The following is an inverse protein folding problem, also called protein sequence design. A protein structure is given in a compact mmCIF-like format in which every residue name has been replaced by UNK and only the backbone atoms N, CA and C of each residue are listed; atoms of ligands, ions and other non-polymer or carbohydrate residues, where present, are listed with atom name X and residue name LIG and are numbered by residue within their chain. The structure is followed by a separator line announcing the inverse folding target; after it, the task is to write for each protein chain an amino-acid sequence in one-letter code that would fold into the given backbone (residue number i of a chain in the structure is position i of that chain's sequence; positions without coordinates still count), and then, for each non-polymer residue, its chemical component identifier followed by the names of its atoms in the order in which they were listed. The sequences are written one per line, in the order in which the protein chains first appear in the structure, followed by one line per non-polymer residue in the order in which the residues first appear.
data_IF_961068661416
#
_entry.id   IF_961068661416
#
_cell.length_a   1.000
_cell.length_b   1.000
_cell.length_c   1.000
_cell.angle_alpha   90.00
_cell.angle_beta   90.00
_cell.angle_gamma   90.00
#
_symmetry.space_group_name_H-M   'P 1'
#
loop_
_entity.id
_entity.type
_entity.pdbx_description
1 polymer ?
#
# COMPACT_ATOMS: atom_id res chain seq x y z
N UNK A 1 31.66 22.63 3.89
CA UNK A 1 33.27 22.84 4.01
C UNK A 1 34.28 22.19 4.03
N UNK A 2 33.44 21.00 3.48
CA UNK A 2 34.56 19.46 2.72
C UNK A 2 34.56 19.87 1.40
N UNK A 3 33.84 20.45 0.40
CA UNK A 3 33.98 20.79 -0.99
C UNK A 3 35.56 21.79 -1.11
N UNK A 4 35.25 22.81 -0.57
CA UNK A 4 36.26 23.93 -0.57
C UNK A 4 37.74 23.64 -0.56
N UNK A 5 38.12 22.76 0.45
CA UNK A 5 39.27 21.81 0.98
C UNK A 5 40.01 21.08 -0.10
N UNK A 6 39.08 20.20 -0.99
CA UNK A 6 39.56 19.60 -1.90
C UNK A 6 40.03 19.85 -3.00
N UNK A 7 39.90 21.22 -3.39
CA UNK A 7 39.99 22.24 -4.55
C UNK A 7 41.73 22.93 -4.10
N UNK A 8 41.54 23.23 -3.15
CA UNK A 8 42.78 23.43 -2.72
C UNK A 8 44.12 23.08 -2.71
N UNK A 9 43.73 21.60 -2.19
CA UNK A 9 44.77 20.43 -1.80
C UNK A 9 45.28 19.93 -3.11
N UNK A 10 44.19 19.27 -4.48
CA UNK A 10 44.63 18.16 -5.34
C UNK A 10 44.15 19.29 -6.78
N UNK A 11 43.33 20.08 -6.82
CA UNK A 11 43.28 20.74 -7.98
C UNK A 11 41.96 19.85 -8.80
N UNK A 12 41.37 19.04 -8.20
CA UNK A 12 40.25 18.11 -8.66
C UNK A 12 39.06 18.58 -7.88
N UNK A 13 38.00 18.57 -8.77
CA UNK A 13 36.72 19.19 -9.10
C UNK A 13 35.51 17.53 -8.61
N UNK A 14 35.19 17.61 -7.47
CA UNK A 14 34.57 16.04 -7.68
C UNK A 14 33.23 16.11 -8.60
N UNK A 15 32.90 16.73 -9.03
CA UNK A 15 31.63 16.44 -9.80
C UNK A 15 32.20 16.36 -11.38
N UNK A 16 33.02 17.15 -11.50
CA UNK A 16 33.40 16.65 -13.22
C UNK A 16 34.15 16.22 -13.61
N UNK A 17 35.38 16.05 -12.87
CA UNK A 17 36.57 14.74 -12.55
C UNK A 17 35.80 12.79 -12.65
N UNK A 18 34.36 12.73 -11.91
CA UNK A 18 33.97 11.56 -11.78
C UNK A 18 33.08 11.51 -13.11
N UNK A 19 32.59 12.37 -13.68
CA UNK A 19 31.61 12.54 -14.80
C UNK A 19 32.60 12.30 -16.18
N UNK A 20 33.47 12.65 -16.49
CA UNK A 20 34.59 12.27 -17.48
C UNK A 20 35.85 11.30 -17.41
N UNK A 21 35.40 10.29 -16.13
CA UNK A 21 36.24 8.94 -16.09
C UNK A 21 37.84 9.27 -15.71
N UNK A 22 38.46 10.43 -15.24
CA UNK A 22 39.48 10.42 -14.90
C UNK A 22 40.22 9.78 -13.95
N UNK A 23 39.35 9.17 -13.23
CA UNK A 23 39.77 8.74 -11.97
C UNK A 23 41.19 7.46 -11.65
N UNK A 24 41.63 7.03 -12.86
CA UNK A 24 42.83 6.44 -13.15
C UNK A 24 44.20 7.24 -13.24
N UNK A 25 44.41 8.59 -13.13
CA UNK A 25 45.44 9.84 -13.30
C UNK A 25 45.37 10.01 -11.99
N UNK A 26 44.12 10.34 -10.78
CA UNK A 26 44.65 10.31 -9.40
C UNK A 26 44.96 9.35 -8.74
N UNK A 27 44.69 8.05 -9.48
CA UNK A 27 45.18 6.78 -8.62
C UNK A 27 47.02 6.50 -8.64
N UNK A 28 47.35 7.33 -9.86
CA UNK A 28 48.89 7.40 -10.28
C UNK A 28 49.56 8.58 -9.65
N UNK A 29 49.14 9.50 -9.02
CA UNK A 29 49.52 10.83 -8.63
C UNK A 29 49.75 10.50 -6.77
N UNK A 30 48.56 9.91 -6.39
CA UNK A 30 48.56 9.57 -4.86
C UNK A 30 49.59 8.36 -4.40
N UNK A 31 49.63 7.68 -5.02
CA UNK A 31 51.02 6.81 -5.06
C UNK A 31 52.57 6.90 -4.69
N UNK A 32 52.72 8.66 -5.14
CA UNK A 32 53.93 9.17 -5.05
C UNK A 32 54.16 10.67 -4.45
N UNK A 33 53.23 10.19 -3.51
CA UNK A 33 53.57 11.47 -2.20
C UNK A 33 53.69 10.66 -0.75
N UNK A 34 55.02 10.66 -0.28
CA UNK A 34 56.04 10.07 0.82
C UNK A 34 55.83 11.03 2.19
N UNK A 35 55.30 12.71 1.77
CA UNK A 35 55.46 13.56 2.52
C UNK A 35 54.51 14.29 3.31
N UNK A 36 52.68 12.77 3.00
CA UNK A 36 52.10 13.79 4.32
C UNK A 36 52.06 13.32 5.12
N UNK A 37 51.07 13.91 6.64
CA UNK A 37 51.16 13.70 7.94
C UNK A 37 50.14 12.61 7.86
N UNK A 38 50.25 12.19 9.13
CA UNK A 38 49.23 10.87 9.14
C UNK A 38 48.05 10.81 9.17
N UNK A 39 47.52 12.06 9.47
CA UNK A 39 46.00 13.03 9.41
C UNK A 39 45.51 12.54 8.36
N UNK A 40 46.25 13.11 7.36
CA UNK A 40 46.07 13.27 5.65
C UNK A 40 46.15 12.42 4.75
N UNK A 41 46.91 11.49 5.98
CA UNK A 41 46.80 9.70 4.73
C UNK A 41 45.03 9.11 5.37
N UNK A 42 44.68 9.54 6.55
CA UNK A 42 43.57 9.00 6.85
C UNK A 42 42.46 9.78 5.96
N UNK A 43 41.96 10.74 5.83
CA UNK A 43 41.44 11.08 4.93
C UNK A 43 41.66 11.24 3.67
N UNK A 44 42.81 10.59 2.61
CA UNK A 44 43.05 10.51 1.57
C UNK A 44 42.29 8.74 1.11
N UNK A 45 42.73 7.99 2.52
CA UNK A 45 42.12 6.73 2.82
C UNK A 45 40.63 6.63 2.71
N UNK A 46 40.00 7.66 3.60
CA UNK A 46 38.26 7.36 3.45
C UNK A 46 37.62 8.16 2.31
N UNK A 47 38.36 9.25 1.59
CA UNK A 47 38.10 9.35 0.40
C UNK A 47 38.15 7.97 -0.77
N UNK A 48 39.53 7.97 -0.93
CA UNK A 48 39.65 6.35 -1.72
C UNK A 48 38.35 5.39 -1.50
N UNK A 49 38.26 4.92 -0.22
CA UNK A 49 37.29 3.91 0.02
C UNK A 49 35.45 4.12 -0.62
N UNK A 50 35.92 5.47 0.34
CA UNK A 50 34.42 6.31 -0.64
C UNK A 50 34.21 6.38 -2.03
N UNK A 51 35.03 6.73 -2.86
CA UNK A 51 35.06 6.42 -4.28
C UNK A 51 35.04 5.38 -4.85
N UNK A 52 35.80 4.00 -4.21
CA UNK A 52 35.45 2.68 -4.60
C UNK A 52 34.32 1.89 -4.21
N UNK A 53 33.52 2.48 -2.96
CA UNK A 53 32.14 2.47 -2.80
C UNK A 53 31.38 2.70 -3.95
N UNK A 54 31.26 4.25 -4.52
CA UNK A 54 30.83 4.87 -5.59
C UNK A 54 30.95 3.85 -6.89
N UNK A 55 32.19 3.60 -7.29
CA UNK A 55 32.07 2.73 -8.44
C UNK A 55 31.56 1.74 -8.40
N UNK A 56 31.46 0.90 -6.83
CA UNK A 56 30.78 -0.38 -6.92
C UNK A 56 29.25 -0.23 -7.03
N UNK A 57 28.59 1.01 -6.45
CA UNK A 57 27.70 1.29 -6.25
C UNK A 57 26.68 1.03 -8.07
N UNK A 58 28.21 2.48 -8.67
CA UNK A 58 27.16 2.48 -10.27
C UNK A 58 27.80 1.35 -11.09
N UNK A 59 28.65 0.50 -10.74
CA UNK A 59 28.92 -0.88 -11.39
C UNK A 59 27.39 -1.77 -11.33
N UNK A 60 26.96 -1.81 -10.17
CA UNK A 60 26.12 -2.74 -9.74
C UNK A 60 24.93 -2.04 -10.27
N UNK A 61 24.76 -0.74 -10.53
CA UNK A 61 23.34 0.14 -11.14
C UNK A 61 23.41 -0.50 -12.31
N UNK A 62 24.68 -0.62 -13.22
CA UNK A 62 24.48 -0.95 -14.53
C UNK A 62 24.57 -2.42 -15.06
N UNK A 63 24.47 -3.06 -13.77
CA UNK A 63 24.48 -4.68 -14.08
C UNK A 63 23.04 -4.85 -13.49
N UNK A 64 22.85 -4.18 -12.73
CA UNK A 64 21.05 -4.45 -12.49
C UNK A 64 19.96 -3.96 -13.55
N UNK A 65 20.63 -3.05 -14.58
CA UNK A 65 19.81 -2.94 -15.76
C UNK A 65 18.30 -2.76 -15.52
N UNK A 66 18.09 -2.18 -14.72
CA UNK A 66 16.94 -1.20 -14.03
C UNK A 66 16.18 -1.00 -15.25
N UNK A 67 14.21 -1.11 -14.94
CA UNK A 67 13.69 -0.52 -15.87
C UNK A 67 13.90 1.35 -15.94
N UNK A 68 13.77 1.99 -16.92
CA UNK A 68 13.93 3.29 -16.85
C UNK A 68 12.33 3.62 -15.76
N UNK A 69 12.54 4.59 -15.01
CA UNK A 69 11.87 4.89 -13.88
C UNK A 69 11.31 4.46 -13.04
N UNK A 70 12.52 3.73 -12.18
CA UNK A 70 12.41 2.97 -11.01
C UNK A 70 13.14 3.49 -9.78
N UNK A 71 12.44 3.96 -9.34
CA UNK A 71 13.12 5.42 -8.05
C UNK A 71 14.44 4.06 -6.98
N UNK A 72 15.24 4.10 -7.48
CA UNK A 72 16.35 3.47 -6.24
C UNK A 72 16.51 4.66 -5.24
N UNK A 73 15.43 3.73 -4.11
CA UNK A 73 16.02 4.55 -2.71
C UNK A 73 17.64 4.51 -2.13
N UNK A 74 17.69 5.49 -1.16
CA UNK A 74 18.84 4.66 -0.08
C UNK A 74 19.09 3.43 0.57
N UNK A 75 17.69 3.06 0.85
CA UNK A 75 17.49 2.03 1.37
C UNK A 75 17.57 0.68 0.45
N UNK A 76 17.04 0.79 -0.55
CA UNK A 76 17.72 -0.19 -1.63
C UNK A 76 19.19 -0.51 -2.06
N UNK A 77 19.42 0.93 -1.91
CA UNK A 77 21.39 1.03 -2.35
C UNK A 77 22.19 0.48 -1.31
N UNK A 78 21.84 0.01 -0.09
CA UNK A 78 22.49 -0.22 1.23
C UNK A 78 22.08 -1.52 1.24
N UNK A 79 20.82 -1.97 0.56
CA UNK A 79 20.56 -3.60 0.89
C UNK A 79 21.19 -4.29 -0.46
N UNK A 80 21.42 -3.78 -1.86
CA UNK A 80 22.01 -4.03 -2.85
C UNK A 80 23.28 -3.91 -2.72
N UNK A 81 24.30 -3.42 -1.60
CA UNK A 81 25.47 -3.11 -1.31
C UNK A 81 25.58 -4.27 -0.47
N UNK A 82 24.88 -4.72 0.44
CA UNK A 82 25.18 -6.03 1.36
C UNK A 82 25.22 -6.99 0.51
N UNK A 83 24.36 -7.71 -0.02
CA UNK A 83 24.14 -8.39 -0.61
C UNK A 83 25.09 -9.31 -1.92
N UNK A 84 25.81 -7.78 -2.53
CA UNK A 84 26.69 -7.97 -3.41
C UNK A 84 28.42 -8.36 -2.52
N UNK A 85 28.10 -8.42 -0.95
CA UNK A 85 29.20 -8.90 -0.28
C UNK A 85 29.52 -10.24 0.01
N UNK A 86 28.52 -10.92 0.05
CA UNK A 86 28.18 -12.23 0.22
C UNK A 86 28.23 -13.05 -1.12
N UNK A 87 29.48 -14.15 -1.06
CA UNK A 87 29.67 -15.43 -2.41
C UNK A 87 28.93 -15.95 -2.53
N UNK A 88 28.79 -16.23 -4.27
CA UNK A 88 28.06 -17.49 -4.84
C UNK A 88 28.08 -18.81 -4.25
N UNK A 89 27.04 -19.27 -3.92
CA UNK A 89 27.32 -21.07 -3.71
C UNK A 89 27.39 -21.82 -5.28
N UNK A 90 28.62 -22.19 -5.28
CA UNK A 90 29.00 -23.42 -5.75
C UNK A 90 27.35 -24.66 -5.83
N UNK A 91 27.72 -25.60 -6.60
CA UNK A 91 26.43 -26.53 -6.35
C UNK A 91 26.49 -27.74 -5.36
N UNK A 92 28.10 -27.86 -4.95
CA UNK A 92 28.50 -28.85 -4.01
C UNK A 92 27.88 -28.37 -2.13
N UNK A 93 28.48 -27.29 -2.18
CA UNK A 93 27.73 -25.75 -1.42
C UNK A 93 26.47 -25.83 -1.11
N UNK A 94 25.53 -25.50 -2.41
CA UNK A 94 24.07 -25.81 -1.81
C UNK A 94 23.38 -27.15 -1.61
N UNK A 95 24.12 -28.38 -2.32
CA UNK A 95 23.67 -29.78 -1.70
C UNK A 95 24.21 -30.12 -0.28
N UNK A 96 25.54 -29.81 0.40
CA UNK A 96 26.19 -29.91 1.65
C UNK A 96 24.97 -28.89 2.65
N UNK A 97 25.05 -27.61 1.96
CA UNK A 97 23.96 -26.80 3.07
C UNK A 97 22.60 -27.36 3.15
N UNK A 98 21.97 -27.66 2.07
CA UNK A 98 20.75 -28.76 2.10
C UNK A 98 20.59 -29.72 2.59
N UNK A 99 21.92 -30.60 2.86
CA UNK A 99 21.72 -32.02 3.26
C UNK A 99 21.75 -31.66 4.97
N UNK A 100 22.61 -30.28 5.87
CA UNK A 100 22.76 -30.16 7.00
C UNK A 100 21.43 -28.83 7.13
N UNK A 101 20.36 -28.39 6.78
CA UNK A 101 19.33 -27.89 6.69
C UNK A 101 17.83 -28.86 6.89
N UNK A 102 18.57 -29.97 6.26
CA UNK A 102 17.50 -31.07 6.48
C UNK A 102 17.41 -32.01 7.91
N UNK A 103 18.52 -31.65 8.59
CA UNK A 103 19.36 -32.23 9.61
C UNK A 103 18.83 -31.08 10.77
N UNK A 104 17.95 -29.92 10.49
CA UNK A 104 17.61 -29.16 11.44
C UNK A 104 18.67 -27.93 11.68
N UNK A 105 19.57 -27.82 10.79
CA UNK A 105 20.70 -26.56 11.12
C UNK A 105 19.97 -25.61 10.60
N UNK A 106 19.58 -24.60 11.87
CA UNK A 106 19.18 -23.03 10.80
C UNK A 106 20.42 -22.22 10.45
N UNK A 107 21.91 -22.60 11.00
CA UNK A 107 22.52 -21.50 10.34
C UNK A 107 22.98 -21.92 8.77
N UNK A 108 22.86 -23.17 8.16
CA UNK A 108 23.46 -23.92 7.04
C UNK A 108 22.21 -23.42 6.18
N UNK A 109 20.73 -23.47 7.24
CA UNK A 109 19.44 -23.14 6.15
C UNK A 109 19.79 -21.42 5.84
N UNK A 110 20.10 -20.49 6.81
CA UNK A 110 20.63 -18.98 6.69
C UNK A 110 21.58 -18.71 5.62
N UNK A 111 22.68 -19.30 5.75
CA UNK A 111 23.50 -19.55 4.51
C UNK A 111 23.12 -19.42 3.26
N UNK A 112 22.27 -20.83 3.42
CA UNK A 112 21.58 -21.01 1.79
C UNK A 112 20.47 -20.18 1.44
N UNK A 113 20.13 -19.30 1.78
CA UNK A 113 19.01 -18.06 1.84
C UNK A 113 19.55 -17.48 1.48
N UNK A 114 21.47 -16.18 2.11
CA UNK A 114 21.74 -15.01 1.95
C UNK A 114 22.67 -15.31 0.51
N UNK A 115 22.38 -16.63 0.21
CA UNK A 115 23.86 -16.76 -1.28
C UNK A 115 22.79 -16.64 -2.24
N UNK A 116 21.47 -16.75 -2.03
CA UNK A 116 21.08 -16.79 -3.05
C UNK A 116 19.70 -15.76 -3.18
N UNK A 117 19.89 -14.64 -2.44
CA UNK A 117 19.22 -13.16 -2.29
C UNK A 117 19.67 -12.70 -3.61
N UNK A 118 20.58 -12.19 -4.42
CA UNK A 118 21.44 -12.15 -5.84
C UNK A 118 20.02 -12.52 -6.38
N UNK A 119 19.13 -13.68 -6.65
CA UNK A 119 18.07 -14.57 -7.37
C UNK A 119 17.12 -13.90 -7.24
N UNK A 120 16.87 -13.34 -5.75
CA UNK A 120 15.33 -12.88 -5.69
C UNK A 120 15.44 -11.33 -6.81
N UNK A 121 16.28 -10.75 -6.09
CA UNK A 121 16.55 -9.24 -6.81
C UNK A 121 16.50 -9.58 -8.64
N UNK A 122 17.02 -10.40 -9.04
CA UNK A 122 17.05 -10.61 -10.40
C UNK A 122 15.73 -10.98 -11.17
N UNK A 123 15.02 -12.10 -10.47
CA UNK A 123 13.31 -11.81 -10.52
C UNK A 123 12.12 -11.12 -10.22
N UNK A 124 13.01 -10.05 -9.07
CA UNK A 124 11.65 -8.85 -8.70
C UNK A 124 12.01 -7.60 -10.04
N UNK A 125 13.05 -7.71 -10.60
CA UNK A 125 13.12 -6.79 -11.92
C UNK A 125 11.93 -6.76 -12.93
N UNK A 126 11.58 -8.42 -13.08
CA UNK A 126 10.40 -8.45 -14.15
C UNK A 126 9.07 -8.38 -13.69
N UNK A 127 8.86 -8.20 -12.58
CA UNK A 127 7.64 -7.38 -11.86
C UNK A 127 7.11 -6.18 -11.51
N UNK A 128 8.63 -5.11 -11.65
CA UNK A 128 8.07 -3.71 -11.74
C UNK A 128 7.17 -2.99 -12.39
N UNK A 129 6.81 -1.86 -11.69
CA UNK A 129 5.45 -1.16 -12.70
C UNK A 129 4.38 -1.82 -12.56
N UNK A 130 3.94 -2.57 -11.37
CA UNK A 130 2.74 -3.48 -11.39
C UNK A 130 2.32 -3.02 -10.00
N UNK A 131 1.93 -1.85 -9.58
CA UNK A 131 1.64 -1.40 -8.28
C UNK A 131 2.46 -1.38 -7.54
N UNK A 132 3.51 -1.96 -7.01
CA UNK A 132 4.52 -2.61 -6.19
C UNK A 132 5.42 -1.98 -6.29
N UNK A 133 6.09 -1.06 -4.83
CA UNK A 133 7.57 -0.88 -5.13
C UNK A 133 8.67 -2.46 -5.45
N UNK A 134 10.06 -2.14 -5.81
CA UNK A 134 10.70 -2.83 -6.55
C UNK A 134 11.56 -3.48 -4.89
N UNK A 135 11.68 -2.51 -3.91
CA UNK A 135 11.94 -3.02 -2.53
C UNK A 135 10.80 -3.87 -1.51
N UNK A 136 10.09 -3.75 -2.20
CA UNK A 136 8.19 -4.79 -1.61
C UNK A 136 8.66 -5.87 -1.90
N UNK A 137 8.43 -6.13 -3.74
CA UNK A 137 8.72 -6.97 -4.28
C UNK A 137 10.15 -7.88 -3.61
N UNK A 138 11.22 -7.29 -3.40
CA UNK A 138 11.70 -8.43 -3.15
C UNK A 138 11.88 -8.61 -1.57
N UNK A 139 11.51 -7.90 -1.17
CA UNK A 139 10.99 -8.70 0.11
C UNK A 139 9.96 -10.04 0.09
N UNK A 140 8.94 -9.58 -0.23
CA UNK A 140 7.81 -10.66 -0.66
C UNK A 140 8.67 -11.73 -1.42
N UNK A 141 10.06 -11.70 -2.41
CA UNK A 141 10.60 -12.52 -2.87
C UNK A 141 11.67 -13.24 -2.05
N UNK A 142 12.41 -12.35 -0.86
CA UNK A 142 12.51 -13.07 0.12
C UNK A 142 12.31 -14.23 1.06
N UNK A 143 10.58 -13.76 1.52
CA UNK A 143 9.81 -14.34 2.19
C UNK A 143 9.64 -16.06 1.28
N UNK A 144 9.58 -15.89 0.02
CA UNK A 144 9.34 -16.79 -1.17
C UNK A 144 10.44 -18.15 -1.00
N UNK A 145 11.73 -17.41 -0.78
CA UNK A 145 13.44 -17.76 -0.63
C UNK A 145 13.53 -18.73 0.58
N UNK A 146 12.72 -18.10 1.31
CA UNK A 146 12.77 -19.04 3.18
C UNK A 146 11.98 -20.22 3.04
N UNK A 147 10.64 -19.71 2.47
CA UNK A 147 9.63 -21.30 2.08
C UNK A 147 10.69 -22.25 1.01
N UNK A 148 10.70 -21.83 0.37
CA UNK A 148 11.83 -22.82 -0.64
C UNK A 148 12.97 -22.69 -0.02
N UNK A 149 13.60 -22.38 1.01
CA UNK A 149 14.57 -23.29 1.98
C UNK A 149 14.23 -23.78 2.70
N UNK A 150 13.05 -24.21 3.44
CA UNK A 150 12.26 -25.06 4.01
C UNK A 150 11.90 -26.25 3.45
N UNK A 151 11.60 -26.15 2.49
CA UNK A 151 11.12 -27.37 1.70
C UNK A 151 12.27 -28.33 0.48
N UNK A 152 13.24 -27.72 0.57
CA UNK A 152 14.47 -28.05 -0.11
C UNK A 152 14.24 -29.70 0.02
N UNK A 153 14.32 -30.38 -0.96
CA UNK A 153 14.87 -31.62 -0.80
C UNK A 153 16.45 -32.12 -1.93
N UNK A 154 16.82 -31.77 -1.01
CA UNK A 154 18.64 -32.05 -1.82
C UNK A 154 18.78 -33.27 -2.65
N UNK A 155 17.58 -34.30 -2.54
CA UNK A 155 18.10 -36.11 -2.82
C UNK A 155 17.45 -35.92 -4.52
N UNK A 156 16.91 -34.81 -4.69
CA UNK A 156 16.56 -34.33 -6.06
C UNK A 156 17.83 -33.69 -6.67
N UNK A 157 18.25 -34.42 -7.98
CA UNK A 157 19.24 -33.73 -8.62
C UNK A 157 19.49 -32.40 -9.14
N UNK A 158 18.63 -31.45 -8.63
CA UNK A 158 17.51 -30.23 -9.44
C UNK A 158 18.90 -29.22 -8.35
N UNK A 159 19.26 -28.37 -9.01
CA UNK A 159 19.67 -26.70 -8.76
C UNK A 159 18.75 -26.47 -7.51
N UNK A 160 19.12 -26.04 -6.26
CA UNK A 160 18.60 -25.35 -5.34
C UNK A 160 17.53 -23.87 -6.31
N UNK A 161 18.43 -23.16 -7.32
CA UNK A 161 17.83 -21.80 -8.26
C UNK A 161 16.47 -22.13 -8.77
N UNK A 162 16.57 -23.26 -9.07
CA UNK A 162 15.32 -24.04 -10.11
C UNK A 162 14.13 -24.27 -9.41
N UNK A 163 14.64 -24.53 -8.38
CA UNK A 163 13.14 -24.83 -7.17
C UNK A 163 12.98 -23.67 -6.26
N UNK A 164 13.62 -22.85 -6.00
CA UNK A 164 13.41 -21.48 -5.64
C UNK A 164 12.94 -20.06 -6.90
N UNK A 165 13.34 -20.50 -7.65
CA UNK A 165 12.88 -19.51 -8.89
C UNK A 165 10.91 -19.65 -8.85
N UNK A 166 10.60 -20.74 -8.28
CA UNK A 166 9.18 -20.83 -8.62
C UNK A 166 8.95 -20.52 -7.48
N UNK A 167 9.15 -21.18 -5.75
CA UNK A 167 8.59 -20.30 -5.03
C UNK A 167 8.62 -18.76 -4.99
N UNK A 168 9.73 -18.15 -5.54
CA UNK A 168 10.39 -16.52 -5.27
C UNK A 168 9.24 -16.02 -6.49
N UNK A 169 8.30 -16.56 -7.34
CA UNK A 169 7.56 -15.76 -8.69
C UNK A 169 5.99 -16.00 -7.54
N UNK A 170 5.99 -17.24 -6.96
CA UNK A 170 4.52 -17.38 -6.75
C UNK A 170 4.43 -15.92 -5.40
N UNK A 171 5.39 -16.37 -4.59
CA UNK A 171 5.33 -15.46 -3.42
C UNK A 171 5.31 -13.89 -4.17
N UNK A 172 5.98 -13.20 -5.01
CA UNK A 172 5.58 -12.03 -5.78
C UNK A 172 4.72 -11.66 -6.28
N UNK A 173 3.83 -13.09 -7.43
CA UNK A 173 2.92 -12.84 -7.95
C UNK A 173 1.67 -12.81 -6.87
N UNK A 174 1.61 -13.37 -5.72
CA UNK A 174 0.13 -13.33 -5.01
C UNK A 174 0.78 -12.04 -4.25
N UNK A 175 1.82 -11.71 -3.74
CA UNK A 175 1.80 -9.64 -3.35
C UNK A 175 1.20 -8.84 -4.47
N UNK A 176 1.78 -9.71 -5.66
CA UNK A 176 1.12 -8.41 -6.50
C UNK A 176 -0.67 -8.31 -6.49
N UNK A 177 -1.03 -9.16 -6.38
CA UNK A 177 -2.53 -9.90 -6.40
C UNK A 177 -3.09 -9.59 -5.11
N UNK A 178 -2.49 -9.04 -4.11
CA UNK A 178 -3.15 -8.68 -3.07
C UNK A 178 -2.64 -6.97 -2.50
N UNK A 179 -1.55 -6.84 -3.06
CA UNK A 179 -0.95 -5.64 -2.58
C UNK A 179 -1.38 -4.07 -3.46
N UNK A 180 -1.02 -4.79 -4.85
CA UNK A 180 -0.88 -3.80 -6.14
C UNK A 180 -2.19 -2.76 -5.66
N UNK A 181 -2.98 -3.29 -5.27
CA UNK A 181 -4.39 -1.49 -5.78
C UNK A 181 -4.15 -0.99 -4.24
N UNK A 182 -5.00 0.39 -4.30
CA UNK A 182 -5.50 0.87 -3.18
C UNK A 182 -6.81 0.27 -2.10
N UNK A 183 -7.45 0.14 -3.51
CA UNK A 183 -8.80 -0.53 -2.61
C UNK A 183 -8.47 -2.12 -3.13
N UNK A 184 -8.29 -2.88 -2.07
CA UNK A 184 -7.79 -4.23 -1.95
C UNK A 184 -9.35 -4.83 -2.55
N UNK A 185 -8.90 -6.37 -3.82
CA UNK A 185 -9.64 -6.99 -3.94
C UNK A 185 -9.41 -8.56 -3.87
N UNK A 186 -10.36 -8.82 -3.35
CA UNK A 186 -9.90 -10.82 -3.43
C UNK A 186 -9.31 -11.21 -4.55
N UNK A 187 -7.94 -12.42 -4.32
CA UNK A 187 -7.82 -13.28 -5.11
C UNK A 187 -8.26 -13.25 -6.45
N UNK A 188 -9.04 -14.35 -6.39
CA UNK A 188 -10.15 -14.55 -7.27
C UNK A 188 -11.14 -14.04 -8.35
N UNK A 189 -11.35 -12.42 -7.70
CA UNK A 189 -11.54 -11.65 -8.19
C UNK A 189 -10.76 -11.02 -9.25
N UNK A 190 -9.33 -11.05 -8.56
CA UNK A 190 -7.99 -10.32 -9.41
C UNK A 190 -7.89 -11.50 -10.59
N UNK A 191 -8.17 -12.43 -10.20
CA UNK A 191 -7.76 -13.37 -11.93
C UNK A 191 -8.87 -13.71 -12.31
N UNK A 192 -9.91 -13.11 -12.28
CA UNK A 192 -10.84 -12.76 -13.38
C UNK A 192 -10.65 -11.43 -13.77
N UNK A 193 -10.16 -10.49 -13.47
CA UNK A 193 -10.13 -9.31 -14.43
C UNK A 193 -8.48 -9.73 -15.21
N UNK A 194 -7.35 -9.91 -14.56
CA UNK A 194 -6.63 -10.38 -15.47
C UNK A 194 -7.30 -11.17 -16.55
N UNK A 195 -7.55 -12.42 -16.42
CA UNK A 195 -8.73 -12.68 -17.30
C UNK A 195 -9.67 -11.90 -18.76
N UNK A 196 -10.58 -11.53 -18.40
CA UNK A 196 -10.82 -10.09 -18.92
C UNK A 196 -10.14 -9.34 -19.47
N UNK A 197 -9.52 -8.96 -18.89
CA UNK A 197 -8.16 -7.69 -19.55
C UNK A 197 -7.15 -8.41 -20.54
N UNK A 198 -7.33 -9.94 -20.51
CA UNK A 198 -6.23 -10.35 -21.75
C UNK A 198 -7.34 -10.63 -22.41
N UNK A 199 -8.44 -11.30 -22.59
CA UNK A 199 -9.36 -11.81 -23.91
C UNK A 199 -9.74 -9.98 -24.32
N UNK A 200 -9.93 -8.92 -23.61
CA UNK A 200 -10.24 -7.60 -23.91
C UNK A 200 -8.70 -7.38 -25.24
N UNK A 201 -7.84 -7.49 -24.75
CA UNK A 201 -6.75 -7.28 -25.55
C UNK A 201 -6.65 -7.98 -26.97
N UNK A 202 -6.21 -9.15 -26.39
CA UNK A 202 -6.97 -10.39 -28.01
C UNK A 202 -7.99 -9.87 -28.62
N UNK A 203 -8.85 -9.46 -28.24
CA UNK A 203 -10.15 -9.25 -29.45
C UNK A 203 -9.85 -7.38 -30.04
N UNK A 204 -9.60 -6.88 -29.21
CA UNK A 204 -9.06 -5.57 -29.17
C UNK A 204 -8.06 -5.86 -30.83
N UNK A 205 -7.46 -6.76 -30.70
CA UNK A 205 -6.29 -6.47 -31.17
C UNK A 205 -6.34 -7.84 -32.77
N UNK A 206 -7.46 -8.38 -32.09
CA UNK A 206 -8.19 -8.46 -33.61
C UNK A 206 -9.26 -8.32 -34.61
N UNK A 207 -9.93 -7.18 -33.61
CA UNK A 207 -10.86 -6.49 -33.99
C UNK A 207 -10.73 -4.52 -34.89
N UNK A 208 -9.38 -4.43 -34.57
CA UNK A 208 -8.88 -3.02 -34.64
C UNK A 208 -9.53 -1.99 -33.83
N UNK A 209 -10.77 -2.36 -32.88
CA UNK A 209 -11.36 -1.58 -31.75
C UNK A 209 -11.83 -2.78 -30.41
N UNK A 210 -12.08 -1.26 -29.59
CA UNK A 210 -12.49 -1.90 -28.18
C UNK A 210 -13.50 -2.96 -27.97
N UNK A 211 -13.36 -3.96 -27.50
CA UNK A 211 -14.01 -5.17 -27.18
C UNK A 211 -15.74 -4.93 -26.54
N UNK A 212 -16.71 -5.11 -26.85
CA UNK A 212 -17.86 -4.99 -25.64
C UNK A 212 -17.83 -6.28 -24.64
N UNK A 213 -18.53 -5.88 -23.50
CA UNK A 213 -18.53 -6.65 -22.85
C UNK A 213 -19.24 -7.96 -23.27
N UNK A 214 -20.38 -8.12 -23.99
CA UNK A 214 -21.17 -9.17 -24.59
C UNK A 214 -20.26 -9.97 -25.58
N UNK A 215 -18.82 -9.30 -26.13
CA UNK A 215 -17.70 -10.37 -27.13
C UNK A 215 -17.41 -10.79 -26.17
N UNK A 216 -16.62 -10.72 -24.85
CA UNK A 216 -15.93 -10.75 -24.57
C UNK A 216 -16.14 -11.75 -23.38
N UNK A 217 -17.43 -11.96 -22.68
CA UNK A 217 -18.35 -12.71 -22.24
C UNK A 217 -18.60 -13.80 -22.99
N UNK A 218 -18.70 -13.97 -24.86
CA UNK A 218 -18.78 -14.90 -25.46
C UNK A 218 -17.30 -15.56 -25.97
N UNK A 219 -16.47 -15.23 -25.74
CA UNK A 219 -14.99 -15.68 -25.53
C UNK A 219 -14.64 -16.30 -24.36
N UNK A 220 -15.62 -15.93 -22.87
CA UNK A 220 -15.48 -16.38 -21.86
C UNK A 220 -15.95 -17.62 -21.41
N UNK A 221 -16.98 -18.37 -22.58
CA UNK A 221 -17.74 -19.54 -22.42
C UNK A 221 -18.70 -19.17 -21.20
N UNK A 222 -18.01 -18.96 -19.72
CA UNK A 222 -18.38 -19.28 -18.59
C UNK A 222 -19.40 -18.50 -17.71
N UNK A 223 -19.36 -17.39 -18.46
CA UNK A 223 -19.60 -16.12 -17.44
C UNK A 223 -20.58 -15.35 -18.35
N UNK A 224 -21.73 -14.27 -17.26
CA UNK A 224 -22.72 -13.87 -17.87
C UNK A 224 -22.04 -12.47 -18.40
N UNK A 225 -22.29 -11.37 -19.63
CA UNK A 225 -22.34 -10.25 -20.00
C UNK A 225 -22.03 -8.88 -18.43
N UNK A 226 -23.64 -9.35 -17.69
CA UNK A 226 -23.53 -8.35 -16.82
C UNK A 226 -22.21 -8.54 -15.40
N UNK A 227 -21.14 -10.00 -15.16
CA UNK A 227 -20.16 -10.22 -14.86
C UNK A 227 -19.12 -9.52 -15.28
N UNK A 228 -19.27 -9.61 -16.82
CA UNK A 228 -17.93 -8.46 -17.33
C UNK A 228 -18.07 -7.45 -17.10
N UNK A 229 -19.22 -6.68 -17.22
CA UNK A 229 -19.52 -5.44 -17.07
C UNK A 229 -19.04 -5.23 -15.55
N UNK A 230 -19.23 -5.18 -14.36
CA UNK A 230 -19.36 -5.57 -13.14
C UNK A 230 -17.69 -5.56 -12.56
N UNK A 231 -17.03 -6.98 -13.93
CA UNK A 231 -15.16 -6.67 -13.64
C UNK A 231 -14.65 -5.58 -13.68
N UNK A 232 -15.33 -5.25 -15.17
CA UNK A 232 -14.94 -4.28 -15.84
C UNK A 232 -14.98 -2.29 -15.14
N UNK A 233 -15.47 -2.45 -14.23
CA UNK A 233 -15.84 -1.36 -13.46
C UNK A 233 -15.01 -1.60 -12.16
N UNK A 234 -14.37 -2.61 -11.80
CA UNK A 234 -13.22 -2.94 -10.94
C UNK A 234 -11.75 -2.05 -11.36
N UNK A 235 -12.17 -2.95 -12.88
CA UNK A 235 -10.75 -2.52 -13.68
C UNK A 235 -10.23 -0.62 -13.39
N UNK A 236 -11.03 0.17 -13.43
CA UNK A 236 -11.04 1.46 -13.43
C UNK A 236 -9.84 1.84 -11.74
N UNK A 237 -8.65 2.45 -11.97
CA UNK A 237 -7.89 2.96 -11.21
C UNK A 237 -8.86 4.46 -10.60
N UNK A 238 -8.68 4.66 -8.50
CA UNK A 238 -8.90 5.53 -8.27
C UNK A 238 -8.32 7.16 -8.44
N UNK A 239 -9.27 7.93 -9.26
CA UNK A 239 -7.84 9.59 -9.28
C UNK A 239 -8.00 9.96 -8.47
N UNK A 240 -6.86 10.43 -8.35
CA UNK A 240 -6.56 11.23 -7.00
C UNK A 240 -7.22 12.91 -7.21
N UNK A 241 -7.27 12.78 -6.00
CA UNK A 241 -8.03 14.39 -5.50
C UNK A 241 -7.19 15.82 -5.38
N UNK A 242 -6.02 15.78 -5.25
CA UNK A 242 -5.09 16.42 -6.05
C UNK A 242 -4.59 16.98 -7.23
N UNK A 243 -5.56 15.87 -8.48
CA UNK A 243 -5.23 16.47 -9.51
C UNK A 243 -6.11 17.72 -10.26
N UNK A 244 -4.90 18.88 -10.42
CA UNK A 244 -5.51 20.34 -10.95
C UNK A 244 -6.43 19.77 -12.05
N UNK A 245 -7.54 20.37 -11.62
CA UNK A 245 -8.17 20.96 -12.57
C UNK A 245 -9.10 22.76 -13.37
N UNK A 246 -9.02 22.44 -14.37
CA UNK A 246 -9.27 23.83 -14.93
C UNK A 246 -7.66 24.15 -16.20
N UNK A 247 -7.94 25.40 -16.58
CA UNK A 247 -6.09 25.72 -17.69
C UNK A 247 -5.48 26.13 -16.58
N UNK A 248 -6.41 26.85 -15.30
CA UNK A 248 -5.21 27.58 -15.13
C UNK A 248 -4.52 26.52 -13.40
N UNK A 249 -4.69 25.78 -13.45
CA UNK A 249 -4.09 24.39 -12.26
C UNK A 249 -4.73 24.92 -10.73
N UNK A 250 -5.18 25.89 -10.76
CA UNK A 250 -5.52 26.88 -9.51
C UNK A 250 -6.47 25.96 -8.08
N UNK A 251 -7.01 24.74 -9.42
CA UNK A 251 -7.90 24.16 -8.06
C UNK A 251 -7.85 22.76 -8.41
N UNK A 252 -8.16 21.90 -7.27
CA UNK A 252 -7.81 20.44 -7.63
C UNK A 252 -9.21 19.69 -7.48
N UNK A 253 -9.31 18.49 -8.04
CA UNK A 253 -10.66 17.87 -8.27
C UNK A 253 -11.21 17.81 -6.96
N UNK A 254 -10.38 17.86 -5.34
CA UNK A 254 -11.48 17.52 -4.18
C UNK A 254 -11.85 18.64 -4.29
N UNK A 255 -11.44 20.11 -4.05
CA UNK A 255 -12.18 20.94 -4.12
C UNK A 255 -14.18 21.05 -4.82
N UNK A 256 -13.79 20.26 -5.99
CA UNK A 256 -15.03 19.77 -6.59
C UNK A 256 -16.07 19.03 -5.89
N UNK A 257 -15.54 18.63 -5.15
CA UNK A 257 -16.65 17.01 -4.37
C UNK A 257 -17.36 17.74 -3.20
N UNK A 258 -18.92 17.46 -3.60
CA UNK A 258 -19.64 18.26 -2.56
C UNK A 258 -19.36 17.40 -1.41
N UNK A 259 -19.57 17.48 0.05
CA UNK A 259 -19.92 16.98 1.13
C UNK A 259 -21.37 16.89 1.47
N UNK A 260 -21.44 15.61 1.40
CA UNK A 260 -23.23 15.23 1.22
C UNK A 260 -24.12 15.26 2.46
N UNK A 261 -22.82 15.06 3.74
CA UNK A 261 -22.74 14.69 5.38
C UNK A 261 -22.84 16.24 5.66
N UNK A 262 -22.37 17.29 5.03
CA UNK A 262 -22.58 18.97 5.75
C UNK A 262 -24.23 18.98 5.75
N UNK A 263 -24.26 19.69 7.01
CA UNK A 263 -25.75 20.14 7.38
C UNK A 263 -25.91 21.54 7.45
N UNK A 264 -27.07 21.68 6.11
CA UNK A 264 -26.87 22.77 4.92
C UNK A 264 -27.44 23.91 6.40
N UNK A 265 -27.34 25.40 6.28
CA UNK A 265 -27.52 26.15 6.51
C UNK A 265 -29.35 25.79 7.04
N UNK A 266 -29.94 26.06 5.76
CA UNK A 266 -31.30 25.59 5.57
C UNK A 266 -32.04 24.24 6.55
N UNK A 267 -31.30 23.42 6.51
CA UNK A 267 -31.33 22.11 7.27
C UNK A 267 -31.39 22.50 9.13
N UNK A 268 -30.04 22.72 9.28
CA UNK A 268 -29.84 23.37 10.54
C UNK A 268 -31.00 24.53 11.35
N UNK A 269 -30.84 25.46 10.07
CA UNK A 269 -32.77 26.06 10.80
C UNK A 269 -34.08 25.25 10.81
N UNK A 270 -34.43 24.88 9.70
CA UNK A 270 -35.56 23.64 10.13
C UNK A 270 -35.47 22.78 11.07
N UNK A 271 -33.99 21.99 11.51
CA UNK A 271 -33.83 21.42 13.13
C UNK A 271 -34.14 22.31 14.42
N UNK A 272 -33.88 23.84 14.12
CA UNK A 272 -34.21 24.62 15.20
C UNK A 272 -35.96 24.89 15.46
N UNK A 273 -36.42 25.22 14.06
CA UNK A 273 -37.94 25.47 14.25
C UNK A 273 -38.27 24.15 14.88
N UNK A 274 -38.39 22.88 14.20
CA UNK A 274 -39.16 21.82 15.09
C UNK A 274 -39.06 21.71 16.30
N UNK A 275 -37.21 21.67 16.66
CA UNK A 275 -37.27 21.87 17.93
C UNK A 275 -38.55 22.98 19.36
N UNK A 276 -38.29 23.88 18.58
CA UNK A 276 -39.46 25.01 19.18
C UNK A 276 -40.31 24.55 19.04
N UNK A 277 -40.67 24.70 17.92
CA UNK A 277 -42.12 23.77 17.45
C UNK A 277 -42.73 22.62 18.82
N UNK A 278 -41.66 21.31 18.91
CA UNK A 278 -41.72 20.18 19.72
C UNK A 278 -41.75 21.01 21.20
N UNK A 279 -41.18 21.64 21.82
CA UNK A 279 -41.45 22.40 22.81
C UNK A 279 -42.24 23.15 23.44
N UNK A 280 -42.97 23.89 22.14
CA UNK A 280 -43.99 24.41 22.29
C UNK A 280 -45.17 23.38 22.79
N UNK A 281 -45.47 22.26 21.80
CA UNK A 281 -46.30 21.29 22.04
C UNK A 281 -46.01 20.99 23.51
N UNK A 282 -44.85 20.18 23.74
CA UNK A 282 -44.59 19.87 25.29
C UNK A 282 -45.26 20.93 26.61
N UNK A 283 -45.13 21.90 26.14
CA UNK A 283 -45.73 23.04 27.00
C UNK A 283 -47.02 23.02 27.71
N UNK A 284 -47.95 22.34 26.28
CA UNK A 284 -49.50 21.91 26.74
C UNK A 284 -49.69 21.11 27.44
N UNK A 285 -48.37 20.39 28.44
CA UNK A 285 -48.99 19.14 28.74
C UNK A 285 -48.82 19.31 30.18
N UNK A 286 -49.54 18.36 30.98
CA UNK A 286 -49.30 18.55 32.67
C UNK A 286 -47.80 17.98 32.81
N UNK A 287 -47.15 18.66 33.57
CA UNK A 287 -45.86 18.08 34.18
C UNK A 287 -45.44 16.74 34.07
N UNK A 288 -46.56 16.05 34.54
CA UNK A 288 -46.51 14.54 34.90
C UNK A 288 -46.58 13.86 33.20
N UNK A 289 -47.70 14.27 32.36
CA UNK A 289 -47.47 13.71 31.04
C UNK A 289 -45.94 14.39 30.03
N UNK A 290 -45.85 15.60 30.42
CA UNK A 290 -44.61 16.28 29.31
C UNK A 290 -43.38 15.08 30.34
N UNK A 291 -43.29 14.58 31.34
CA UNK A 291 -41.81 13.81 32.16
C UNK A 291 -41.90 12.41 30.94
N UNK A 292 -43.28 11.99 31.16
CA UNK A 292 -43.29 10.95 30.11
C UNK A 292 -42.74 10.67 29.07
N UNK A 293 -43.39 11.84 28.61
CA UNK A 293 -43.19 11.62 26.93
C UNK A 293 -41.64 12.13 26.89
N UNK A 294 -41.09 13.03 27.39
CA UNK A 294 -39.76 13.19 26.88
C UNK A 294 -38.40 11.94 27.45
N UNK A 295 -39.02 10.82 28.67
CA UNK A 295 -38.68 9.54 28.85
C UNK A 295 -38.57 8.85 27.79
N UNK A 296 -40.07 8.67 27.52
CA UNK A 296 -40.41 7.84 26.50
C UNK A 296 -39.71 7.94 25.22
N UNK A 297 -39.67 9.21 24.38
CA UNK A 297 -38.94 9.66 23.29
C UNK A 297 -37.33 10.20 23.16
N UNK A 298 -36.59 10.24 24.74
CA UNK A 298 -35.62 10.68 24.56
C UNK A 298 -35.45 11.75 24.52
N UNK A 299 -36.03 12.48 24.85
CA UNK A 299 -36.01 14.60 24.05
C UNK A 299 -34.81 14.93 24.94
N UNK A 300 -34.50 14.70 25.95
CA UNK A 300 -33.70 15.25 27.08
C UNK A 300 -32.23 14.41 26.65
N UNK A 301 -31.87 12.80 26.97
CA UNK A 301 -30.58 11.70 26.95
C UNK A 301 -30.42 11.78 25.84
N UNK A 302 -31.27 12.06 25.11
CA UNK A 302 -31.55 10.92 22.95
C UNK A 302 -31.66 9.31 23.09
N UNK A 303 -32.32 9.08 24.76
CA UNK A 303 -31.97 7.57 25.14
C UNK A 303 -33.88 7.47 25.26
N UNK A 304 -34.14 6.59 24.30
CA UNK A 304 -35.48 6.17 24.31
C UNK A 304 -35.74 4.99 25.88
N UNK A 305 -36.82 5.10 26.12
CA UNK A 305 -37.02 4.27 28.02
C UNK A 305 -37.68 3.01 27.47
N UNK A 306 -38.18 2.51 28.01
CA UNK A 306 -39.16 1.43 28.05
C UNK A 306 -40.50 2.00 29.05
N UNK A 307 -41.68 1.34 28.99
CA UNK A 307 -43.11 1.80 29.38
C UNK A 307 -42.18 1.26 31.02
N UNK A 308 -41.66 0.36 31.62
CA UNK A 308 -40.78 -0.53 32.67
C UNK A 308 -40.19 0.25 33.41
N UNK A 309 -39.09 1.17 32.75
CA UNK A 309 -37.95 1.81 33.39
C UNK A 309 -39.12 3.15 33.95
N UNK A 310 -39.70 3.69 32.40
CA UNK A 310 -40.53 4.83 33.14
C UNK A 310 -41.23 4.76 34.64
N UNK A 311 -41.77 3.49 34.57
CA UNK A 311 -42.59 3.08 35.51
C UNK A 311 -41.69 2.98 36.61
N UNK A 312 -41.12 2.29 36.99
CA UNK A 312 -39.95 2.09 38.30
C UNK A 312 -39.80 3.56 38.53
N UNK A 313 -39.06 4.37 37.68
CA UNK A 313 -38.60 5.84 37.88
C UNK A 313 -39.77 6.74 38.43
N UNK A 314 -40.80 6.66 37.64
CA UNK A 314 -41.71 7.36 38.51
C UNK A 314 -42.70 7.31 39.25
N UNK A 315 -42.25 5.50 40.21
CA UNK A 315 -42.63 5.34 41.07
C UNK A 315 -44.42 4.72 40.82
N UNK A 316 -44.75 4.51 39.16
CA UNK A 316 -46.52 3.86 38.60
C UNK A 316 -46.14 2.64 38.53
N UNK A 317 -47.46 2.24 38.21
CA UNK A 317 -47.68 0.92 37.36
C UNK A 317 -47.43 1.05 35.54
N UNK A 318 -46.58 0.32 35.03
CA UNK A 318 -46.66 0.41 33.22
C UNK A 318 -47.58 0.49 32.94
N UNK A 319 -48.59 -0.20 33.37
CA UNK A 319 -50.55 0.35 32.44
C UNK A 319 -50.45 1.56 32.74
N UNK A 320 -50.35 2.62 34.06
CA UNK A 320 -50.78 3.47 34.19
C UNK A 320 -49.64 4.57 33.53
N UNK A 321 -48.39 4.45 32.77
CA UNK A 321 -47.19 4.98 32.50
C UNK A 321 -48.44 5.33 30.74
N UNK A 322 -49.00 3.89 30.22
CA UNK A 322 -49.43 3.11 28.60
C UNK A 322 -50.36 4.49 28.72
N UNK A 323 -51.71 4.24 30.19
CA UNK A 323 -52.60 5.50 29.91
C UNK A 323 -52.44 6.64 29.57
N UNK A 324 -51.17 7.03 30.55
CA UNK A 324 -50.34 8.72 30.38
C UNK A 324 -50.01 8.93 29.07
N UNK A 325 -49.24 8.01 28.70
CA UNK A 325 -48.58 8.23 26.99
C UNK A 325 -49.65 8.15 26.41
N UNK A 326 -50.84 7.67 26.10
CA UNK A 326 -52.43 7.96 25.23
C UNK A 326 -52.79 9.10 25.58
N UNK A 327 -52.70 9.12 26.28
CA UNK A 327 -53.47 10.71 26.61
C UNK A 327 -52.92 12.26 26.46
N UNK A 328 -51.34 12.36 26.71
CA UNK A 328 -51.15 12.90 26.17
C UNK A 328 -50.72 13.06 24.22
N UNK A 329 -50.39 11.84 24.17
CA UNK A 329 -50.66 11.88 21.68
C UNK A 329 -51.88 12.23 22.14
N UNK A 330 -53.02 11.93 22.50
CA UNK A 330 -53.83 12.70 21.95
C UNK A 330 -53.97 14.26 22.19
N UNK A 331 -53.86 14.54 23.43
CA UNK A 331 -53.97 16.20 23.54
C UNK A 331 -52.74 16.84 22.60
N UNK A 332 -51.79 15.98 22.20
CA UNK A 332 -50.47 17.12 21.01
C UNK A 332 -51.31 16.66 19.97
N UNK A 333 -51.44 15.36 19.38
CA UNK A 333 -52.38 15.63 17.93
C UNK A 333 -53.87 16.34 17.58
N UNK A 334 -54.81 16.84 18.82
CA UNK A 334 -55.74 17.42 19.03
C UNK A 334 -54.87 19.20 18.40
N UNK A 335 -54.07 19.34 19.54
CA UNK A 335 -53.19 20.56 19.22
C UNK A 335 -52.38 20.51 17.63
N UNK A 336 -51.51 19.74 17.45
CA UNK A 336 -51.00 19.65 16.08
C UNK A 336 -51.82 20.23 15.09
N UNK A 337 -52.82 19.57 14.96
CA UNK A 337 -54.08 19.82 14.14
C UNK A 337 -54.91 20.94 13.89
N UNK A 338 -54.55 22.17 15.17
CA UNK A 338 -54.80 23.27 14.86
C UNK A 338 -53.89 24.24 14.96
N UNK A 339 -52.61 23.96 14.70
CA UNK A 339 -51.71 24.70 14.06
C UNK A 339 -51.25 24.92 12.65
#
# INVERSE_FOLDING_TARGET
MVRNKLISVVGVNPTADIASGRIAEVRSRSMSCNCMTRTSQQECRGILELGLKIERITRMEKDLNLPEGTEVTEPLKIYLNEIGQIPLLSEEEERDLGCKSASGDEDARRKLEEGNLRLVVSLAKHYTGRGITLMDLIQEGNIGLMHAAEKYDYTKENRFSTYASWWIKEAMQRAIDQQSREIRVPVHVAENMKKVQKIAKDLQQKFGREATPEEIAAEMKDKSPEFVKEILSYLQNPVSLETPVGEDGENNLGDMVEDKDATTPEDAMNQLVQKEEVQELLESLNDRERQVIRLRFGLEDGKTHTLEEIGDELNVTRERVRQIEARAMEKLRSKATKL
#
